data_IF_724232172496
#
_entry.id   IF_724232172496
#
_cell.length_a   1.000
_cell.length_b   1.000
_cell.length_c   1.000
_cell.angle_alpha   90.00
_cell.angle_beta   90.00
_cell.angle_gamma   90.00
#
_symmetry.space_group_name_H-M   'P 1'
#
loop_
_entity.id
_entity.type
_entity.pdbx_description
1 polymer ?
#
# COMPACT_ATOMS: atom_id res chain seq x y z
N UNK A 1 12.35 -40.72 -2.83
CA UNK A 1 12.25 -40.10 -4.12
C UNK A 1 12.79 -39.07 -4.82
N UNK A 2 13.80 -39.89 -5.93
CA UNK A 2 14.76 -38.65 -6.86
C UNK A 2 13.36 -38.33 -8.21
N UNK A 3 13.25 -37.04 -7.57
CA UNK A 3 12.32 -36.31 -8.81
C UNK A 3 13.15 -36.86 -9.56
N UNK A 4 13.19 -37.22 -10.91
CA UNK A 4 13.51 -36.73 -12.40
C UNK A 4 12.98 -35.66 -13.16
N UNK A 5 13.85 -34.58 -13.06
CA UNK A 5 13.50 -33.43 -13.79
C UNK A 5 13.94 -33.79 -15.29
N UNK A 6 12.65 -34.39 -16.09
CA UNK A 6 12.76 -33.81 -17.31
C UNK A 6 13.03 -32.77 -17.69
N UNK A 7 13.99 -32.44 -18.37
CA UNK A 7 14.13 -30.64 -19.44
C UNK A 7 12.97 -30.84 -19.71
N UNK A 8 12.27 -29.71 -19.91
CA UNK A 8 11.44 -29.46 -21.75
C UNK A 8 12.01 -28.63 -22.33
N UNK A 9 12.27 -29.86 -23.55
CA UNK A 9 13.49 -28.96 -24.97
C UNK A 9 12.40 -28.30 -25.07
N UNK A 10 11.34 -27.61 -25.37
CA UNK A 10 10.78 -26.23 -26.10
C UNK A 10 10.88 -25.00 -25.29
N UNK A 11 11.62 -24.35 -25.52
CA UNK A 11 12.48 -22.88 -25.56
C UNK A 11 10.83 -22.09 -25.46
N UNK A 12 10.88 -21.31 -24.43
CA UNK A 12 9.68 -20.68 -24.40
C UNK A 12 9.15 -18.97 -25.46
N UNK A 13 10.28 -19.29 -26.36
CA UNK A 13 10.50 -18.24 -27.73
C UNK A 13 9.74 -19.21 -28.98
N UNK A 14 9.15 -20.64 -28.44
CA UNK A 14 8.17 -21.26 -29.28
C UNK A 14 6.62 -21.20 -28.87
N UNK A 15 6.52 -20.79 -27.89
CA UNK A 15 5.31 -20.48 -27.54
C UNK A 15 4.50 -19.03 -28.20
N UNK A 16 3.35 -19.61 -28.98
CA UNK A 16 2.72 -18.29 -30.02
C UNK A 16 1.71 -17.63 -29.03
N UNK A 17 2.17 -16.28 -29.15
CA UNK A 17 1.56 -15.48 -28.24
C UNK A 17 -0.33 -15.35 -28.35
N UNK A 18 -0.90 -15.53 -27.47
CA UNK A 18 -2.27 -15.23 -27.43
C UNK A 18 -3.05 -13.74 -28.22
N UNK A 19 -3.77 -13.75 -29.08
CA UNK A 19 -4.53 -12.50 -29.45
C UNK A 19 -4.67 -11.35 -28.28
N UNK A 20 -5.27 -12.07 -27.23
CA UNK A 20 -5.72 -11.38 -25.92
C UNK A 20 -4.27 -10.91 -25.43
N UNK A 21 -3.22 -11.52 -25.48
CA UNK A 21 -1.95 -10.82 -24.92
C UNK A 21 -1.35 -9.96 -25.71
N UNK A 22 -1.26 -10.13 -26.96
CA UNK A 22 -0.73 -9.14 -27.76
C UNK A 22 -1.45 -7.68 -27.84
N UNK A 23 -3.14 -7.86 -27.62
CA UNK A 23 -3.80 -6.91 -27.27
C UNK A 23 -3.36 -5.99 -26.01
N UNK A 24 -3.12 -7.14 -25.24
CA UNK A 24 -3.12 -6.95 -23.36
C UNK A 24 -1.30 -5.74 -23.61
N UNK A 25 -0.40 -6.30 -24.55
CA UNK A 25 1.07 -5.42 -24.66
C UNK A 25 0.85 -4.12 -25.40
N UNK A 26 0.25 -3.85 -26.63
CA UNK A 26 0.08 -3.39 -27.64
C UNK A 26 -0.68 -1.50 -26.83
N UNK A 27 -1.95 -2.59 -25.94
CA UNK A 27 -2.48 -0.91 -24.99
C UNK A 27 -1.77 -0.72 -23.56
N UNK A 28 -1.08 -1.36 -23.03
CA UNK A 28 -0.60 -1.49 -21.59
C UNK A 28 1.13 -1.18 -21.10
N UNK A 29 1.73 -1.97 -22.32
CA UNK A 29 2.89 -2.40 -22.17
C UNK A 29 4.02 -1.15 -23.42
N UNK A 30 3.10 -1.81 -24.76
CA UNK A 30 4.22 -1.08 -25.56
C UNK A 30 4.36 0.27 -25.11
N UNK A 31 5.75 1.05 -25.90
CA UNK A 31 5.99 2.09 -25.54
C UNK A 31 5.11 2.74 -26.89
N UNK A 32 4.81 4.14 -26.28
CA UNK A 32 4.31 4.85 -27.32
C UNK A 32 4.75 6.12 -27.19
N UNK A 33 4.81 7.14 -28.72
CA UNK A 33 5.22 8.25 -28.48
C UNK A 33 3.57 9.34 -28.02
N UNK A 34 3.88 10.78 -28.00
CA UNK A 34 2.65 11.13 -27.44
C UNK A 34 1.37 11.38 -28.67
N UNK A 35 2.09 11.19 -30.12
CA UNK A 35 1.19 10.82 -31.08
C UNK A 35 0.09 9.71 -31.52
N UNK A 36 0.63 8.66 -30.36
CA UNK A 36 -0.04 7.34 -30.70
C UNK A 36 0.95 5.96 -31.37
N UNK A 37 2.28 7.12 -32.23
CA UNK A 37 2.60 5.93 -32.72
C UNK A 37 3.62 4.86 -32.12
N UNK A 38 3.91 4.22 -32.24
CA UNK A 38 4.93 2.87 -31.82
C UNK A 38 6.09 3.40 -31.40
N UNK A 39 6.97 3.66 -30.59
CA UNK A 39 8.20 3.52 -30.16
C UNK A 39 8.64 2.05 -29.92
N UNK A 40 8.55 1.34 -29.40
CA UNK A 40 8.86 -0.03 -29.54
C UNK A 40 8.00 -0.79 -30.76
N UNK A 41 8.60 -1.18 -31.79
CA UNK A 41 8.00 -2.04 -33.03
C UNK A 41 7.33 -3.26 -32.82
N UNK A 42 7.98 -4.17 -32.11
CA UNK A 42 7.44 -5.47 -31.55
C UNK A 42 7.88 -5.60 -30.29
N UNK A 43 7.25 -6.74 -29.07
CA UNK A 43 7.84 -6.90 -28.24
C UNK A 43 9.28 -7.33 -28.37
N UNK A 44 9.98 -8.02 -28.62
CA UNK A 44 11.44 -8.39 -28.76
C UNK A 44 11.68 -6.71 -28.66
N UNK A 45 11.29 -5.28 -29.37
CA UNK A 45 11.88 -4.12 -29.01
C UNK A 45 11.74 -3.38 -27.59
N UNK A 46 10.58 -3.99 -26.87
CA UNK A 46 10.18 -4.02 -25.90
C UNK A 46 11.17 -4.53 -24.83
N UNK A 47 11.32 -5.52 -25.11
CA UNK A 47 12.85 -6.54 -24.49
C UNK A 47 13.85 -5.84 -24.11
N UNK A 48 14.29 -5.62 -25.84
CA UNK A 48 15.96 -4.28 -25.54
C UNK A 48 15.54 -3.58 -24.93
N UNK A 49 14.69 -2.49 -24.92
CA UNK A 49 14.41 -1.60 -24.53
C UNK A 49 14.60 -1.51 -22.88
N UNK A 50 14.03 -2.48 -22.69
CA UNK A 50 13.76 -2.85 -21.14
C UNK A 50 15.30 -3.03 -20.39
N UNK A 51 15.96 -4.41 -21.22
CA UNK A 51 17.49 -4.96 -20.77
C UNK A 51 18.52 -4.02 -21.13
N UNK A 52 18.20 -3.01 -22.19
CA UNK A 52 19.40 -1.58 -22.13
C UNK A 52 19.68 -0.92 -20.84
N UNK A 53 17.68 -0.73 -20.46
CA UNK A 53 17.37 0.08 -19.14
C UNK A 53 17.94 -0.28 -18.11
N UNK A 54 17.94 -1.74 -17.58
CA UNK A 54 18.48 -2.15 -16.61
C UNK A 54 19.92 -2.27 -16.54
N UNK A 55 20.72 -2.73 -17.85
CA UNK A 55 21.82 -2.43 -18.15
C UNK A 55 22.66 -1.38 -17.83
N UNK A 56 22.22 -0.48 -18.08
CA UNK A 56 22.99 1.10 -18.17
C UNK A 56 23.26 1.73 -16.72
N UNK A 57 22.50 0.87 -15.61
CA UNK A 57 22.94 1.65 -14.41
C UNK A 57 24.50 1.04 -13.54
N UNK A 58 25.09 0.27 -14.65
CA UNK A 58 26.19 -0.18 -14.83
C UNK A 58 27.82 1.02 -14.66
N UNK A 59 28.48 0.46 -14.24
CA UNK A 59 29.73 1.77 -13.67
C UNK A 59 30.24 1.56 -15.13
N UNK A 60 30.67 0.55 -16.05
CA UNK A 60 31.45 0.55 -16.85
C UNK A 60 30.78 -0.07 -18.10
N UNK A 61 31.09 0.27 -19.51
CA UNK A 61 30.51 -0.06 -20.42
C UNK A 61 30.64 -1.59 -21.07
N UNK A 62 32.09 -2.41 -20.35
CA UNK A 62 31.86 -3.56 -20.53
C UNK A 62 30.90 -4.51 -19.40
N UNK A 63 30.65 -4.38 -18.52
CA UNK A 63 29.22 -4.14 -17.51
C UNK A 63 28.05 -4.22 -18.16
N UNK A 64 27.67 -3.18 -19.21
CA UNK A 64 26.64 -2.76 -19.39
C UNK A 64 26.28 -3.43 -20.73
N UNK A 65 27.74 -4.24 -21.73
CA UNK A 65 27.24 -4.82 -22.55
C UNK A 65 26.98 -6.03 -22.54
N UNK A 66 27.75 -6.85 -21.03
CA UNK A 66 27.82 -7.80 -20.52
C UNK A 66 26.26 -7.78 -20.06
N UNK A 67 25.57 -7.39 -18.76
CA UNK A 67 24.34 -7.09 -18.41
C UNK A 67 23.21 -7.40 -19.39
N UNK A 68 23.61 -6.24 -20.51
CA UNK A 68 22.34 -5.91 -21.48
C UNK A 68 21.99 -7.40 -22.28
N UNK A 69 23.52 -8.60 -22.69
CA UNK A 69 23.05 -9.29 -23.28
C UNK A 69 22.01 -10.72 -22.65
N UNK A 70 22.77 -10.61 -21.22
CA UNK A 70 21.99 -11.38 -19.97
C UNK A 70 20.88 -11.35 -19.46
N UNK A 71 20.37 -10.14 -19.46
CA UNK A 71 19.05 -9.41 -19.11
C UNK A 71 17.97 -9.71 -20.34
N UNK A 72 18.37 -9.39 -21.65
CA UNK A 72 17.22 -9.77 -22.92
C UNK A 72 17.67 -11.37 -23.04
N UNK A 73 18.49 -11.98 -22.95
CA UNK A 73 18.17 -13.21 -22.93
C UNK A 73 17.16 -13.70 -22.09
N UNK A 74 17.49 -13.41 -20.53
CA UNK A 74 16.52 -13.67 -19.57
C UNK A 74 14.92 -13.64 -19.93
N UNK A 75 14.70 -12.29 -20.68
CA UNK A 75 13.68 -11.81 -20.91
C UNK A 75 12.66 -12.59 -21.92
N UNK A 76 13.82 -12.74 -22.85
CA UNK A 76 13.22 -14.20 -24.29
C UNK A 76 13.19 -15.46 -23.35
N UNK A 77 13.93 -15.87 -22.52
CA UNK A 77 13.48 -16.92 -21.46
C UNK A 77 11.99 -17.06 -20.74
N UNK A 78 11.42 -16.05 -20.95
CA UNK A 78 10.35 -15.82 -19.65
C UNK A 78 10.58 -15.37 -18.22
N UNK A 79 11.49 -14.49 -17.97
CA UNK A 79 11.66 -14.07 -17.19
C UNK A 79 11.18 -12.68 -17.19
N UNK A 80 9.55 -12.14 -16.88
CA UNK A 80 9.52 -11.06 -16.58
C UNK A 80 9.25 -10.79 -16.01
N UNK A 81 9.45 -9.00 -15.38
CA UNK A 81 9.61 -8.01 -14.53
C UNK A 81 7.71 -7.54 -14.69
N UNK A 82 7.89 -6.97 -13.34
CA UNK A 82 6.42 -6.87 -13.09
C UNK A 82 6.35 -5.56 -13.96
N UNK A 83 4.98 -5.21 -14.20
CA UNK A 83 4.36 -4.53 -15.35
C UNK A 83 5.09 -3.17 -15.13
N UNK A 84 5.37 -2.42 -13.86
CA UNK A 84 6.00 -0.92 -14.29
C UNK A 84 7.02 -0.90 -14.98
N UNK A 85 8.18 -1.91 -14.79
CA UNK A 85 9.65 -2.06 -15.35
C UNK A 85 9.15 -2.02 -16.56
N UNK A 86 8.52 -3.28 -17.12
CA UNK A 86 8.16 -3.29 -18.69
C UNK A 86 7.72 -2.27 -19.50
N UNK A 87 6.34 -1.09 -19.01
CA UNK A 87 5.95 -0.29 -19.20
C UNK A 87 6.89 0.90 -19.20
N UNK A 88 7.83 1.31 -18.41
CA UNK A 88 8.47 2.41 -18.43
C UNK A 88 9.80 2.32 -18.12
N UNK A 89 10.45 0.81 -18.28
CA UNK A 89 12.13 1.14 -17.97
C UNK A 89 12.43 2.00 -19.39
N UNK A 90 13.45 2.55 -19.35
CA UNK A 90 13.84 3.30 -20.73
C UNK A 90 12.75 4.23 -21.33
N UNK A 91 12.25 4.53 -20.62
CA UNK A 91 10.76 5.52 -21.60
C UNK A 91 11.02 6.75 -20.97
N UNK A 92 11.84 7.33 -20.27
CA UNK A 92 11.89 8.71 -20.01
C UNK A 92 12.05 9.73 -20.65
N UNK A 93 12.58 9.47 -22.35
CA UNK A 93 12.03 10.36 -22.90
C UNK A 93 10.82 11.06 -23.55
N UNK A 94 9.81 9.58 -23.21
CA UNK A 94 8.53 9.92 -23.63
C UNK A 94 7.26 9.83 -22.28
N UNK A 95 8.07 9.46 -20.96
CA UNK A 95 7.17 9.16 -19.97
C UNK A 95 7.85 9.81 -18.41
N UNK A 96 8.67 10.68 -18.69
CA UNK A 96 9.86 11.33 -17.90
C UNK A 96 9.01 11.90 -16.06
N UNK A 97 7.73 11.36 -16.34
CA UNK A 97 7.58 11.63 -14.69
C UNK A 97 6.59 10.03 -14.33
N UNK A 98 7.15 8.76 -14.83
CA UNK A 98 6.97 7.81 -14.24
C UNK A 98 7.98 6.48 -13.74
N UNK A 99 7.54 6.03 -12.79
CA UNK A 99 8.11 4.88 -11.91
C UNK A 99 8.27 3.74 -12.21
N UNK A 100 9.04 2.84 -12.38
CA UNK A 100 9.70 1.34 -12.50
C UNK A 100 8.90 0.46 -11.12
N UNK A 101 8.72 1.47 -10.17
CA UNK A 101 8.43 0.45 -8.48
C UNK A 101 6.55 -0.08 -9.29
N UNK A 102 6.66 -0.94 -8.52
CA UNK A 102 4.93 -1.44 -8.75
C UNK A 102 4.34 -1.49 -7.53
N UNK A 103 4.89 -1.74 -6.22
CA UNK A 103 4.21 -1.53 -4.75
C UNK A 103 5.25 -0.79 -3.77
N UNK A 104 3.98 0.17 -3.16
CA UNK A 104 4.51 1.21 -2.36
C UNK A 104 4.19 1.00 -0.94
N UNK A 105 4.48 1.03 -0.15
CA UNK A 105 3.70 1.30 1.29
C UNK A 105 4.23 2.52 1.63
N UNK A 106 2.76 3.35 2.25
CA UNK A 106 3.35 5.00 2.74
C UNK A 106 3.95 4.90 4.38
N UNK A 107 4.66 6.09 4.30
CA UNK A 107 5.25 6.12 5.57
C UNK A 107 4.08 6.04 6.78
N UNK A 108 4.07 6.12 8.27
CA UNK A 108 3.36 6.11 9.10
C UNK A 108 2.42 7.84 9.08
N UNK A 109 1.02 7.84 9.08
CA UNK A 109 0.27 8.67 9.59
C UNK A 109 -0.03 9.06 10.52
N UNK A 110 0.58 10.26 10.96
CA UNK A 110 0.89 11.21 12.08
C UNK A 110 -0.61 11.62 12.21
N UNK A 111 -1.47 11.38 14.21
CA UNK A 111 -2.81 12.08 13.90
C UNK A 111 -2.67 13.35 14.20
N UNK A 112 -2.90 14.05 12.80
CA UNK A 112 -2.65 15.14 12.54
C UNK A 112 -3.23 16.06 11.05
N UNK A 113 -3.77 17.01 11.34
CA UNK A 113 -4.31 17.28 9.89
C UNK A 113 -3.34 17.61 9.01
N UNK A 114 -2.38 18.01 9.56
CA UNK A 114 -0.66 18.62 8.20
C UNK A 114 -0.90 17.52 7.93
N UNK A 115 -0.14 15.97 8.59
CA UNK A 115 0.26 15.34 8.37
C UNK A 115 -0.36 14.22 7.06
N UNK A 116 -1.63 14.17 7.37
CA UNK A 116 -2.94 13.28 6.99
C UNK A 116 -2.96 13.77 5.53
N UNK A 117 -2.78 15.15 5.42
CA UNK A 117 -2.77 16.28 4.05
C UNK A 117 -1.38 15.71 3.52
N UNK A 118 -0.11 15.83 4.26
CA UNK A 118 1.13 16.10 3.13
C UNK A 118 0.95 14.43 2.92
N UNK A 119 0.43 13.49 3.16
CA UNK A 119 0.44 11.82 3.13
C UNK A 119 -0.23 11.67 1.96
N UNK A 120 -1.39 12.32 2.25
CA UNK A 120 -2.42 12.76 0.68
C UNK A 120 -1.84 13.17 -0.66
N UNK A 121 -0.85 14.06 -0.59
CA UNK A 121 0.04 14.39 -1.23
C UNK A 121 1.38 13.87 -2.17
N UNK A 122 1.19 12.84 -1.34
CA UNK A 122 2.73 11.91 -1.17
C UNK A 122 1.99 10.84 -1.88
N UNK A 123 0.82 10.41 -1.65
CA UNK A 123 0.01 9.25 -2.39
C UNK A 123 -0.39 10.17 -3.40
N UNK A 124 -1.03 10.50 -3.74
CA UNK A 124 -0.97 11.15 -5.23
C UNK A 124 -0.41 11.76 -6.30
N UNK A 125 0.74 11.99 -5.33
CA UNK A 125 2.42 11.76 -6.77
C UNK A 125 2.95 10.49 -7.29
N UNK A 126 2.57 9.73 -5.85
CA UNK A 126 2.83 8.37 -6.18
C UNK A 126 1.99 7.41 -7.27
N UNK A 127 0.34 7.61 -6.88
CA UNK A 127 -0.09 7.61 -7.84
C UNK A 127 -0.16 7.82 -9.20
N UNK A 128 0.18 8.90 -9.65
CA UNK A 128 0.38 9.58 -11.12
C UNK A 128 2.02 9.22 -11.57
N UNK A 129 2.65 9.08 -10.48
CA UNK A 129 3.77 7.49 -11.26
C UNK A 129 3.76 6.49 -11.54
N UNK A 130 2.27 5.91 -11.26
CA UNK A 130 1.74 4.77 -11.55
C UNK A 130 1.74 3.74 -10.82
N UNK A 131 2.83 3.91 -9.36
CA UNK A 131 2.79 3.06 -8.56
C UNK A 131 1.11 2.56 -7.73
N UNK A 132 1.02 1.06 -7.28
CA UNK A 132 0.20 1.32 -6.29
C UNK A 132 0.60 1.44 -4.75
N UNK A 133 -0.13 1.87 -3.59
CA UNK A 133 0.17 2.19 -2.67
C UNK A 133 -0.66 1.70 -1.21
N UNK A 134 0.27 1.30 -0.70
CA UNK A 134 -0.66 1.04 0.83
C UNK A 134 -0.78 1.73 2.38
N UNK A 135 -1.63 1.95 2.88
CA UNK A 135 -1.60 2.77 3.82
C UNK A 135 -1.93 1.84 5.37
N UNK A 136 -1.47 2.49 6.44
CA UNK A 136 -2.38 2.08 7.80
C UNK A 136 -2.97 3.50 8.43
N UNK A 137 -4.15 3.08 9.02
CA UNK A 137 -4.63 4.21 9.07
C UNK A 137 -5.60 4.33 10.93
N UNK A 138 -4.82 3.12 11.47
CA UNK A 138 -5.01 3.41 12.88
C UNK A 138 -4.81 3.87 13.64
N UNK A 139 -3.90 4.54 13.04
CA UNK A 139 -3.08 5.59 13.96
C UNK A 139 -3.79 6.89 14.35
N UNK A 140 -5.49 6.79 13.03
CA UNK A 140 -5.96 8.06 13.78
C UNK A 140 -6.81 8.02 14.81
N UNK A 141 -6.83 8.79 15.23
CA UNK A 141 -8.32 8.88 16.90
C UNK A 141 -9.26 8.53 16.22
N UNK A 142 -10.37 7.88 17.22
CA UNK A 142 -11.25 7.26 16.84
C UNK A 142 -12.33 8.44 16.87
N UNK A 143 -13.61 7.86 15.66
CA UNK A 143 -14.61 8.83 15.67
C UNK A 143 -15.20 9.72 17.09
N UNK A 144 -15.18 10.61 17.52
CA UNK A 144 -16.24 11.32 18.83
C UNK A 144 -14.53 11.67 19.29
N UNK A 145 -13.37 11.31 18.91
CA UNK A 145 -12.45 11.88 19.71
C UNK A 145 -12.32 13.03 20.03
N UNK A 146 -11.68 13.77 20.75
CA UNK A 146 -12.03 15.65 20.86
C UNK A 146 -11.00 15.79 20.19
N UNK A 147 -10.72 16.79 19.84
CA UNK A 147 -9.44 17.45 19.09
C UNK A 147 -9.44 19.22 19.54
N UNK A 148 -8.97 19.00 20.26
CA UNK A 148 -8.76 20.21 21.17
C UNK A 148 -8.08 21.82 20.42
N UNK A 149 -6.95 21.32 19.22
CA UNK A 149 -6.84 22.44 18.41
C UNK A 149 -7.88 23.01 17.70
N UNK A 150 -9.12 22.47 18.09
CA UNK A 150 -10.51 22.77 17.27
C UNK A 150 -11.16 23.15 18.04
N UNK A 151 -11.48 22.78 19.00
CA UNK A 151 -12.68 23.02 20.02
C UNK A 151 -13.99 21.54 19.47
N UNK A 152 -13.50 20.52 18.98
CA UNK A 152 -14.59 20.18 18.40
C UNK A 152 -13.86 17.99 18.62
N UNK A 153 -15.49 17.69 17.88
CA UNK A 153 -15.01 16.08 18.27
C UNK A 153 -14.31 15.93 16.42
N UNK A 154 -13.84 14.75 16.29
CA UNK A 154 -13.23 14.57 15.18
C UNK A 154 -14.19 13.15 14.05
N UNK A 155 -14.49 13.12 13.15
CA UNK A 155 -15.03 12.59 12.68
C UNK A 155 -14.38 10.82 12.25
N UNK A 156 -13.28 10.57 12.39
CA UNK A 156 -12.27 9.59 12.49
C UNK A 156 -11.86 9.16 11.39
N UNK A 157 -10.99 7.88 11.20
CA UNK A 157 -10.41 7.68 10.11
C UNK A 157 -10.98 7.84 9.19
N UNK A 158 -12.06 6.83 8.96
CA UNK A 158 -13.03 6.57 7.83
C UNK A 158 -13.37 7.87 6.72
N UNK A 159 -13.95 9.09 7.26
CA UNK A 159 -13.75 9.93 6.54
C UNK A 159 -12.58 10.61 6.11
N UNK A 160 -11.44 10.50 6.57
CA UNK A 160 -10.39 10.53 5.92
C UNK A 160 -9.80 9.77 4.26
N UNK A 161 -9.82 9.01 5.01
CA UNK A 161 -10.05 7.43 4.12
C UNK A 161 -10.45 7.61 2.88
N UNK A 162 -11.76 8.82 2.84
CA UNK A 162 -12.99 8.63 1.96
C UNK A 162 -11.98 10.33 0.89
N UNK A 163 -11.04 11.19 1.75
CA UNK A 163 -10.50 11.76 0.81
C UNK A 163 -9.60 11.06 0.07
N UNK A 164 -8.36 9.95 0.17
CA UNK A 164 -7.97 9.68 -0.04
C UNK A 164 -8.44 8.73 -1.30
N UNK A 165 -9.56 8.18 -1.30
CA UNK A 165 -10.64 7.34 -2.19
C UNK A 165 -11.14 8.23 -3.55
N UNK A 166 -11.28 9.37 -3.33
CA UNK A 166 -11.39 10.12 -4.32
C UNK A 166 -10.55 11.02 -4.37
N UNK A 167 -9.07 11.37 -3.97
CA UNK A 167 -8.11 11.50 -4.75
C UNK A 167 -7.57 10.40 -5.69
N UNK A 168 -7.59 9.25 -5.58
CA UNK A 168 -6.69 8.22 -5.96
C UNK A 168 -8.10 8.24 -7.35
N UNK A 169 -9.35 8.29 -7.42
CA UNK A 169 -10.12 8.14 -8.38
C UNK A 169 -9.85 9.19 -9.27
N UNK A 170 -10.10 10.50 -8.88
CA UNK A 170 -9.37 11.89 -9.80
C UNK A 170 -8.28 11.61 -10.70
N UNK A 171 -7.38 11.04 -9.53
CA UNK A 171 -5.66 10.40 -10.26
C UNK A 171 -5.81 9.42 -11.35
N UNK A 172 -6.41 8.53 -11.43
CA UNK A 172 -6.87 7.43 -12.20
C UNK A 172 -7.77 7.67 -13.00
N UNK A 173 -8.46 8.80 -13.07
CA UNK A 173 -9.24 9.03 -14.52
C UNK A 173 -8.30 9.54 -15.32
N UNK A 174 -7.24 10.56 -15.40
CA UNK A 174 -6.33 11.25 -16.14
C UNK A 174 -5.23 9.98 -17.08
N UNK A 175 -5.38 8.74 -16.50
CA UNK A 175 -4.57 8.17 -17.26
C UNK A 175 -4.73 6.57 -17.55
N UNK A 176 -4.04 6.14 -18.15
CA UNK A 176 -4.18 4.52 -18.70
C UNK A 176 -4.45 3.36 -17.84
N UNK A 177 -4.32 3.90 -16.77
CA UNK A 177 -3.91 2.66 -15.46
C UNK A 177 -5.01 3.04 -14.45
N UNK A 178 -5.83 2.13 -14.01
CA UNK A 178 -6.69 2.28 -12.63
C UNK A 178 -5.37 2.73 -11.06
N UNK A 179 -5.98 3.48 -10.60
CA UNK A 179 -5.05 3.66 -9.24
C UNK A 179 -5.39 2.11 -8.16
N UNK A 180 -4.50 2.16 -7.81
CA UNK A 180 -4.80 0.56 -6.49
C UNK A 180 -4.18 1.07 -5.40
N UNK A 181 -5.16 1.08 -4.36
CA UNK A 181 -4.54 1.17 -3.33
C UNK A 181 -5.19 0.03 -2.15
N UNK A 182 -4.59 0.11 -0.73
CA UNK A 182 -4.62 -0.59 0.09
C UNK A 182 -4.62 0.06 0.91
N UNK A 183 -5.54 -0.44 1.89
CA UNK A 183 -5.70 0.66 3.90
C UNK A 183 -5.92 -1.02 4.32
N UNK A 184 -4.84 -0.88 5.58
CA UNK A 184 -5.00 -1.85 6.61
C UNK A 184 -5.40 -1.45 7.79
N UNK A 185 -6.53 -1.85 8.32
CA UNK A 185 -6.77 -1.54 10.15
C UNK A 185 -6.23 -2.27 11.01
N UNK A 186 -5.96 -1.99 12.51
CA UNK A 186 -5.56 -2.55 13.54
C UNK A 186 -7.65 -3.51 13.76
N UNK A 187 -7.50 -4.37 14.19
CA UNK A 187 -8.34 -5.53 15.09
C UNK A 187 -8.99 -4.60 16.24
N UNK A 188 -7.76 -4.09 17.32
CA UNK A 188 -8.09 -3.15 18.30
C UNK A 188 -8.23 -2.06 18.26
N UNK A 189 -8.85 -1.42 17.03
CA UNK A 189 -9.24 0.12 16.86
C UNK A 189 -10.48 0.27 16.86
N UNK A 190 -10.83 1.49 17.84
CA UNK A 190 -12.06 1.36 18.36
C UNK A 190 -13.39 1.59 17.17
N UNK A 191 -12.69 1.67 16.18
CA UNK A 191 -13.63 2.29 14.56
C UNK A 191 -13.58 1.06 14.14
N UNK A 192 -13.18 -0.43 14.59
CA UNK A 192 -12.68 -1.61 13.19
C UNK A 192 -13.90 -1.93 13.24
N UNK A 193 -15.08 -2.09 13.70
CA UNK A 193 -16.52 -2.68 13.00
C UNK A 193 -16.83 -1.15 11.98
N UNK A 194 -16.82 -0.18 11.86
CA UNK A 194 -17.05 0.47 10.96
C UNK A 194 -16.11 0.15 9.76
N UNK A 195 -14.81 0.22 10.27
CA UNK A 195 -13.87 -0.53 9.21
C UNK A 195 -14.65 -1.87 7.91
N UNK A 196 -15.02 -2.39 8.91
CA UNK A 196 -15.41 -3.56 8.49
C UNK A 196 -16.21 -3.86 7.38
N UNK A 197 -17.46 -2.97 7.98
CA UNK A 197 -18.74 -2.49 6.78
C UNK A 197 -18.92 -1.44 6.22
N UNK A 198 -17.69 -1.11 6.29
CA UNK A 198 -17.22 0.33 5.25
C UNK A 198 -18.15 0.01 3.65
N UNK A 199 -17.53 -1.47 3.02
CA UNK A 199 -17.73 -1.54 2.13
C UNK A 199 -19.72 -1.95 1.75
N UNK A 200 -19.73 -2.08 2.61
CA UNK A 200 -21.37 -2.50 2.81
C UNK A 200 -22.25 -1.16 1.82
N UNK A 201 -21.84 0.09 1.98
CA UNK A 201 -21.79 1.09 1.30
C UNK A 201 -21.74 0.82 0.01
N UNK A 202 -22.80 1.03 -0.94
CA UNK A 202 -22.36 0.79 -2.60
C UNK A 202 -21.93 2.36 -3.20
N UNK A 203 -20.49 2.00 -3.55
CA UNK A 203 -19.71 3.30 -4.14
C UNK A 203 -18.67 3.77 -3.12
N UNK A 204 -18.88 3.07 -1.69
CA UNK A 204 -17.49 3.69 -0.54
C UNK A 204 -16.51 2.68 -0.56
N UNK A 205 -14.75 3.62 -0.95
CA UNK A 205 -13.99 3.17 -0.59
C UNK A 205 -13.56 2.40 -1.60
N UNK A 206 -13.94 2.77 -3.04
CA UNK A 206 -13.70 1.59 -4.71
C UNK A 206 -12.73 1.07 -4.41
N UNK A 207 -11.70 2.32 -4.30
CA UNK A 207 -10.37 2.40 -4.89
C UNK A 207 -9.61 1.94 -4.11
N UNK A 208 -9.48 1.63 -2.76
CA UNK A 208 -8.94 0.83 -1.87
C UNK A 208 -9.50 -1.02 -1.68
N UNK A 209 -8.56 -1.95 -1.55
CA UNK A 209 -8.63 -3.09 -0.59
C UNK A 209 -8.42 -2.27 0.43
N UNK A 210 -9.25 -3.15 1.42
CA UNK A 210 -9.42 -3.75 2.81
C UNK A 210 -8.57 -4.80 3.63
N UNK A 211 -7.93 -4.41 4.64
CA UNK A 211 -7.57 -5.58 5.43
C UNK A 211 -7.45 -5.39 6.69
N UNK A 212 -7.79 -5.99 7.65
CA UNK A 212 -7.45 -6.06 9.43
C UNK A 212 -6.14 -6.63 8.85
N UNK A 213 -5.86 -5.88 10.25
CA UNK A 213 -4.20 -6.45 10.98
C UNK A 213 -4.49 -6.97 12.29
N UNK A 214 -4.35 -8.34 12.21
CA UNK A 214 -5.07 -9.20 12.99
C UNK A 214 -3.45 -9.80 13.54
N UNK A 215 -3.94 -9.75 15.03
CA UNK A 215 -2.89 -10.16 16.23
C UNK A 215 -2.87 -11.88 16.70
N UNK A 216 -1.93 -11.89 17.42
CA UNK A 216 -2.45 -13.57 17.79
C UNK A 216 -2.91 -13.74 19.39
N UNK A 217 -2.96 -12.26 19.78
CA UNK A 217 -3.71 -12.24 21.17
C UNK A 217 -4.85 -12.32 20.53
N UNK A 218 -5.50 -11.33 19.20
CA UNK A 218 -7.48 -11.98 18.84
C UNK A 218 -7.13 -13.29 18.55
N UNK A 219 -6.50 -13.72 17.38
CA UNK A 219 -6.25 -15.01 17.19
C UNK A 219 -6.75 -16.34 18.66
N UNK A 220 -5.95 -15.80 19.42
CA UNK A 220 -6.28 -16.64 21.29
C UNK A 220 -7.83 -15.65 21.61
N UNK A 221 -8.01 -14.89 22.14
CA UNK A 221 -9.27 -14.41 22.15
C UNK A 221 -9.84 -14.99 21.74
N UNK A 222 -10.12 -14.91 20.66
CA UNK A 222 -11.61 -15.59 19.51
C UNK A 222 -11.23 -17.39 19.53
N UNK A 223 -10.35 -18.22 20.54
CA UNK A 223 -10.48 -19.63 20.50
C UNK A 223 -11.21 -19.44 22.06
N UNK A 224 -10.72 -18.54 22.76
CA UNK A 224 -10.91 -18.50 24.48
C UNK A 224 -12.56 -18.37 24.52
N UNK A 225 -12.71 -17.62 23.59
CA UNK A 225 -14.12 -16.85 23.61
C UNK A 225 -14.08 -14.95 24.20
N UNK A 226 -13.13 -14.98 24.06
CA UNK A 226 -12.71 -13.90 25.57
C UNK A 226 -13.27 -12.24 25.18
N UNK A 227 -13.32 -11.64 26.22
CA UNK A 227 -12.81 -10.05 25.90
C UNK A 227 -11.97 -9.69 25.29
N UNK A 228 -12.21 -8.63 23.70
CA UNK A 228 -11.33 -7.93 23.23
C UNK A 228 -11.52 -6.21 23.79
N UNK A 229 -10.30 -5.67 24.15
CA UNK A 229 -10.77 -4.25 23.86
C UNK A 229 -10.88 -3.80 23.20
N UNK A 230 -11.45 -2.78 22.29
CA UNK A 230 -11.23 -2.02 21.29
C UNK A 230 -10.59 -0.56 22.18
N UNK A 231 -9.40 -0.07 22.00
CA UNK A 231 -8.88 1.08 22.44
C UNK A 231 -7.85 1.60 21.44
N UNK A 232 -7.73 3.11 22.17
CA UNK A 232 -6.44 3.81 21.49
C UNK A 232 -5.47 4.93 22.32
N UNK A 233 -4.52 5.24 21.50
CA UNK A 233 -3.24 5.91 22.39
C UNK A 233 -3.45 7.20 23.35
N UNK A 234 -3.33 7.17 24.25
CA UNK A 234 -3.33 8.37 25.51
C UNK A 234 -2.46 9.29 25.08
N UNK A 235 -2.74 10.53 25.12
CA UNK A 235 -1.68 11.74 25.48
C UNK A 235 -1.22 12.30 26.90
N UNK A 236 -0.34 12.78 27.14
CA UNK A 236 -0.19 13.34 28.62
C UNK A 236 -1.15 14.24 29.20
N UNK A 237 -1.26 15.18 27.99
CA UNK A 237 -2.41 16.18 27.67
C UNK A 237 -3.90 15.21 28.54
N UNK A 238 -4.26 14.29 27.60
CA UNK A 238 -5.15 13.62 27.93
C UNK A 238 -5.37 13.36 29.34
N UNK A 239 -4.65 12.68 29.85
CA UNK A 239 -4.27 11.88 30.92
C UNK A 239 -4.47 13.07 32.39
N UNK A 240 -4.02 13.98 32.04
CA UNK A 240 -4.26 15.47 32.95
C UNK A 240 -5.49 15.77 33.03
N UNK A 241 -6.40 15.99 31.59
CA UNK A 241 -7.22 16.72 31.50
C UNK A 241 -8.82 16.12 32.26
N UNK A 242 -8.89 14.87 31.93
CA UNK A 242 -9.79 13.87 31.86
C UNK A 242 -9.28 12.73 33.19
N UNK A 243 -8.34 13.28 34.10
CA UNK A 243 -7.71 13.27 35.24
C UNK A 243 -7.95 11.41 35.00
N UNK A 244 -7.27 10.48 34.11
CA UNK A 244 -7.06 9.05 33.86
C UNK A 244 -5.87 8.44 35.12
N UNK A 245 -6.93 7.70 35.61
CA UNK A 245 -6.13 6.32 36.28
C UNK A 245 -5.37 5.54 35.42
N UNK A 246 -3.83 5.32 34.83
CA UNK A 246 -3.05 4.58 34.16
C UNK A 246 -2.86 3.22 34.80
N UNK A 247 -3.28 3.23 35.85
CA UNK A 247 -3.69 1.87 36.57
C UNK A 247 -4.47 1.40 36.57
N UNK A 248 -5.38 2.01 36.46
CA UNK A 248 -6.94 1.08 36.10
C UNK A 248 -6.66 0.22 35.13
N UNK A 249 -6.81 -1.13 35.24
CA UNK A 249 -6.63 -1.80 33.96
C UNK A 249 -7.97 -1.92 33.46
N UNK A 250 -9.16 -2.00 34.28
CA UNK A 250 -10.17 -1.91 33.25
C UNK A 250 -10.65 -0.84 32.10
N UNK A 251 -10.02 0.25 32.38
CA UNK A 251 -9.69 1.55 31.50
C UNK A 251 -8.70 1.80 30.93
N UNK A 252 -7.29 1.39 31.65
CA UNK A 252 -6.35 1.57 29.99
C UNK A 252 -5.21 -0.16 30.01
N UNK A 253 -5.01 -0.13 28.55
CA UNK A 253 -4.28 -0.93 28.73
C UNK A 253 -2.86 -0.49 27.95
N UNK A 254 -1.56 -1.52 28.26
CA UNK A 254 -0.36 -1.13 27.32
C UNK A 254 -0.36 -2.09 26.11
N UNK A 255 0.11 -1.36 25.61
CA UNK A 255 -0.01 -1.74 23.54
C UNK A 255 1.39 -1.53 23.43
N UNK A 256 1.64 -2.33 22.33
CA UNK A 256 3.05 -1.88 21.03
C UNK A 256 2.42 -1.18 20.14
N UNK A 257 2.71 -0.07 20.01
CA UNK A 257 2.43 1.22 19.01
C UNK A 257 3.72 1.24 17.75
N UNK A 258 3.03 1.57 16.46
CA UNK A 258 4.38 2.08 15.58
C UNK A 258 4.60 3.40 15.81
N UNK A 259 3.97 4.24 16.34
CA UNK A 259 4.46 5.69 17.08
C UNK A 259 4.18 5.45 18.28
N UNK A 260 5.22 6.10 19.09
CA UNK A 260 5.19 6.34 20.50
C UNK A 260 5.30 7.75 20.92
N UNK A 261 5.88 8.87 20.14
CA UNK A 261 5.93 10.35 20.16
C UNK A 261 4.46 11.03 20.18
N UNK A 262 4.46 11.18 21.45
CA UNK A 262 3.57 12.03 22.03
C UNK A 262 2.43 11.82 22.44
N UNK A 263 2.82 9.88 22.94
CA UNK A 263 1.54 9.32 23.60
C UNK A 263 2.46 8.62 25.22
N UNK A 264 1.96 8.51 25.84
CA UNK A 264 2.35 7.57 27.25
C UNK A 264 2.70 6.84 27.11
N UNK A 265 3.81 6.62 27.95
CA UNK A 265 4.81 4.93 27.41
C UNK A 265 5.15 4.44 28.67
N UNK A 266 5.61 2.95 28.90
CA UNK A 266 5.90 2.39 30.30
C UNK A 266 7.21 2.34 30.03
N UNK A 267 8.37 1.42 30.90
CA UNK A 267 9.45 1.70 30.72
C UNK A 267 9.81 0.25 30.15
N UNK A 268 8.94 -0.57 29.72
CA UNK A 268 8.96 -1.85 28.77
C UNK A 268 8.84 -1.08 27.33
N UNK A 269 8.15 0.43 26.97
CA UNK A 269 8.52 1.08 25.67
C UNK A 269 7.11 1.31 25.50
N UNK A 270 5.73 0.52 25.82
CA UNK A 270 4.32 0.19 25.48
C UNK A 270 3.75 1.24 25.93
N UNK A 271 2.70 1.59 25.06
CA UNK A 271 1.69 2.83 24.99
C UNK A 271 0.56 2.48 25.86
N UNK A 272 0.26 3.55 26.58
CA UNK A 272 -1.22 3.71 27.31
C UNK A 272 -2.06 3.66 26.44
N UNK A 273 -3.01 3.14 26.50
CA UNK A 273 -4.28 3.34 25.14
C UNK A 273 -5.61 3.14 26.64
N UNK A 274 -6.50 4.04 26.21
CA UNK A 274 -7.53 3.95 26.89
C UNK A 274 -8.60 3.39 26.10
N UNK A 275 -9.40 2.34 26.83
CA UNK A 275 -10.68 1.15 26.52
C UNK A 275 -11.97 1.88 26.19
N UNK A 276 -12.01 2.19 25.03
CA UNK A 276 -13.61 2.98 24.40
C UNK A 276 -14.65 1.83 24.71
N UNK A 277 -13.80 0.93 24.12
CA UNK A 277 -15.24 -0.91 24.11
C UNK A 277 -14.59 -1.64 24.28
N UNK A 278 -15.13 -2.69 25.26
CA UNK A 278 -15.44 -4.09 24.86
C UNK A 278 -16.29 -5.15 24.10
N UNK A 279 -15.38 -5.65 23.22
CA UNK A 279 -16.57 -6.58 22.20
C UNK A 279 -15.98 -7.89 23.16
N UNK A 280 -17.05 -9.20 22.18
CA UNK A 280 -16.62 -10.65 22.84
C UNK A 280 -15.99 -10.78 21.31
N UNK A 281 -14.62 -11.22 21.38
CA UNK A 281 -13.63 -12.29 20.16
C UNK A 281 -14.37 -13.33 20.12
N UNK A 282 -15.61 -13.35 18.89
CA UNK A 282 -16.72 -14.60 18.66
C UNK A 282 -16.68 -14.85 17.35
N UNK A 283 -17.05 -15.89 16.79
CA UNK A 283 -17.35 -16.48 15.16
C UNK A 283 -18.78 -16.05 15.08
#
# INVERSE_FOLDING_TARGET
MNVSLKAVTRSVAEITLQDASLDIWDKKYRLKAKNGDPVDADIEATFQRVARALADVETSDEKRDFWYKEFLWALRQGVIPAGRIISNAGAGAHKPATSTINCTVSGAIKDSMADILAKNVEAGLTLKAGCGIGYEFSTLRPRGAYVTGAGAYTSGPLSFMDIYDKMCFTVSSAGGRRGAQMATFDVGHPDVLDFVRAKREDGRLRQFNLSLLITEEFIQAVKDKADWPLAFPLTAREVEEDEIDLNDASKVIWREEPIKEGYVHNASGKVACLIYKTVKAER
#
